data_IF_447491892945
#
_entry.id   IF_447491892945
#
_cell.length_a   1.000
_cell.length_b   1.000
_cell.length_c   1.000
_cell.angle_alpha   90.00
_cell.angle_beta   90.00
_cell.angle_gamma   90.00
#
_symmetry.space_group_name_H-M   'P 1'
#
loop_
_entity.id
_entity.type
_entity.pdbx_description
1 polymer ?
#
# COMPACT_ATOMS: atom_id res chain seq x y z
N UNK A 1 25.48 22.39 36.82
CA UNK A 1 25.97 23.16 35.15
C UNK A 1 27.37 22.31 35.10
N UNK A 2 26.75 21.05 34.26
CA UNK A 2 28.32 20.28 33.69
C UNK A 2 28.00 20.56 31.83
N UNK A 3 28.95 21.98 31.81
CA UNK A 3 29.09 22.52 30.47
C UNK A 3 29.88 21.77 29.35
N UNK A 4 29.26 20.70 28.68
CA UNK A 4 29.78 20.00 27.66
C UNK A 4 30.40 20.80 26.75
N UNK A 5 32.21 20.80 27.16
CA UNK A 5 33.29 21.11 26.00
C UNK A 5 32.80 20.46 25.34
N UNK A 6 32.38 20.21 23.95
CA UNK A 6 32.31 19.98 22.69
C UNK A 6 33.62 20.20 22.44
N UNK A 7 34.76 19.13 22.66
CA UNK A 7 36.00 19.31 21.50
C UNK A 7 35.86 19.44 20.38
N UNK A 8 36.70 20.13 19.40
CA UNK A 8 36.73 20.60 18.34
C UNK A 8 36.47 19.71 17.34
N UNK A 9 36.72 18.45 17.59
CA UNK A 9 36.73 17.17 16.76
C UNK A 9 35.16 17.09 17.12
N UNK A 10 34.73 16.95 17.94
CA UNK A 10 33.02 16.21 17.95
C UNK A 10 32.33 17.45 17.41
N UNK A 11 32.98 18.59 17.43
CA UNK A 11 32.08 19.67 16.76
C UNK A 11 32.27 19.75 15.00
N UNK A 12 33.51 19.41 14.58
CA UNK A 12 33.45 19.56 13.10
C UNK A 12 33.14 18.60 12.41
N UNK A 13 33.21 17.19 13.46
CA UNK A 13 32.60 15.14 13.07
C UNK A 13 30.90 15.55 12.93
N UNK A 14 30.57 16.16 14.10
CA UNK A 14 28.78 16.19 14.18
C UNK A 14 28.57 17.31 13.04
N UNK A 15 29.04 18.13 12.32
CA UNK A 15 29.27 18.96 11.59
C UNK A 15 28.91 18.65 10.20
N UNK A 16 30.28 17.75 9.49
CA UNK A 16 30.32 17.25 8.45
C UNK A 16 29.55 16.05 8.49
N UNK A 17 29.09 15.53 8.61
CA UNK A 17 27.98 14.00 9.16
C UNK A 17 26.80 15.10 8.54
N UNK A 18 26.23 16.00 9.56
CA UNK A 18 25.47 16.40 9.03
C UNK A 18 24.98 16.93 7.82
N UNK A 19 26.30 17.65 7.22
CA UNK A 19 26.01 18.01 5.41
C UNK A 19 26.37 16.88 4.82
N UNK A 20 27.13 15.75 5.27
CA UNK A 20 26.79 15.02 4.48
C UNK A 20 25.68 13.67 4.09
N UNK A 21 24.96 13.73 5.36
CA UNK A 21 23.95 13.59 5.46
C UNK A 21 22.41 14.01 4.93
N UNK A 22 22.96 15.35 5.12
CA UNK A 22 21.37 16.04 3.73
C UNK A 22 22.04 15.83 2.42
N UNK A 23 23.11 15.99 2.31
CA UNK A 23 23.32 15.46 0.76
C UNK A 23 22.73 14.32 0.20
N UNK A 24 23.55 13.06 0.75
CA UNK A 24 23.13 12.00 0.88
C UNK A 24 21.64 11.73 0.36
N UNK A 25 21.36 12.49 1.55
CA UNK A 25 19.10 11.81 1.94
C UNK A 25 18.46 12.81 0.43
N UNK A 26 18.92 13.43 0.16
CA UNK A 26 18.54 14.33 -1.72
C UNK A 26 18.80 13.17 -2.48
N UNK A 27 20.27 13.01 -2.56
CA UNK A 27 20.40 12.13 -3.22
C UNK A 27 19.55 10.50 -3.47
N UNK A 28 19.74 10.09 -2.30
CA UNK A 28 19.00 8.68 -2.11
C UNK A 28 17.78 8.95 -2.32
N UNK A 29 16.79 10.16 -1.47
CA UNK A 29 15.14 10.10 -1.97
C UNK A 29 14.87 10.82 -3.49
N UNK A 30 15.50 11.33 -4.29
CA UNK A 30 15.22 11.64 -5.35
C UNK A 30 15.44 10.21 -6.51
N UNK A 31 16.41 9.56 -5.96
CA UNK A 31 16.85 8.02 -6.71
C UNK A 31 15.47 7.26 -6.58
N UNK A 32 15.15 7.24 -5.70
CA UNK A 32 14.07 6.31 -4.80
C UNK A 32 12.92 6.54 -5.62
N UNK A 33 12.48 8.14 -5.53
CA UNK A 33 11.56 8.53 -6.06
C UNK A 33 11.26 8.21 -7.60
N UNK A 34 12.20 8.32 -8.65
CA UNK A 34 12.20 8.54 -9.77
C UNK A 34 12.09 6.94 -10.13
N UNK A 35 12.61 5.81 -9.50
CA UNK A 35 12.99 4.49 -9.68
C UNK A 35 11.51 3.18 -8.95
N UNK A 36 10.92 4.40 -8.18
CA UNK A 36 9.74 3.81 -7.82
C UNK A 36 8.23 4.42 -8.42
N UNK A 37 8.77 5.47 -8.89
CA UNK A 37 7.73 6.40 -9.78
C UNK A 37 7.71 5.66 -11.88
N UNK A 38 8.59 5.36 -12.03
CA UNK A 38 8.87 4.61 -13.08
C UNK A 38 8.07 2.61 -13.07
N UNK A 39 8.13 2.40 -12.01
CA UNK A 39 7.52 1.02 -11.62
C UNK A 39 6.32 1.63 -11.34
N UNK A 40 6.05 2.40 -10.77
CA UNK A 40 4.54 2.40 -10.50
C UNK A 40 3.72 2.89 -11.54
N UNK A 41 4.07 3.22 -12.98
CA UNK A 41 3.55 3.98 -14.37
C UNK A 41 3.81 2.48 -14.69
N UNK A 42 4.68 1.52 -14.93
CA UNK A 42 4.96 0.41 -15.40
C UNK A 42 3.64 -0.23 -14.99
N UNK A 43 3.17 -0.67 -14.05
CA UNK A 43 2.04 -1.27 -13.08
C UNK A 43 1.05 -0.68 -13.54
N UNK A 44 0.73 0.76 -13.19
CA UNK A 44 -0.75 1.41 -13.96
C UNK A 44 -1.32 0.84 -15.19
N UNK A 45 -0.16 0.84 -16.42
CA UNK A 45 -0.60 0.50 -17.62
C UNK A 45 -1.12 -1.15 -17.63
N UNK A 46 -0.22 -1.44 -16.67
CA UNK A 46 -0.44 -3.40 -16.74
C UNK A 46 -1.72 -3.29 -16.09
N UNK A 47 -2.18 -2.37 -15.03
CA UNK A 47 -3.48 -3.13 -14.55
C UNK A 47 -4.32 -2.26 -15.37
N UNK A 48 -4.49 -1.05 -16.37
CA UNK A 48 -5.12 -0.97 -17.37
C UNK A 48 -6.07 -2.20 -18.22
N UNK A 49 -4.22 -2.42 -19.52
CA UNK A 49 -4.42 -3.33 -19.97
C UNK A 49 -5.31 -4.63 -19.27
N UNK A 50 -4.88 -4.97 -18.27
CA UNK A 50 -6.06 -6.24 -17.76
C UNK A 50 -7.35 -5.81 -17.55
N UNK A 51 -7.91 -4.87 -17.11
CA UNK A 51 -8.48 -4.44 -17.04
C UNK A 51 -9.51 -4.35 -18.17
N UNK A 52 -8.96 -3.87 -19.43
CA UNK A 52 -9.88 -3.75 -20.46
C UNK A 52 -10.20 -5.19 -21.20
N UNK A 53 -8.99 -5.96 -20.72
CA UNK A 53 -9.38 -7.64 -21.40
C UNK A 53 -10.25 -7.97 -20.72
N UNK A 54 -10.99 -8.14 -19.50
CA UNK A 54 -11.37 -8.23 -18.61
C UNK A 54 -13.12 -8.18 -18.94
N UNK A 55 -13.08 -6.33 -19.17
CA UNK A 55 -14.10 -5.70 -19.78
C UNK A 55 -14.52 -6.65 -21.10
N UNK A 56 -13.77 -7.03 -22.14
CA UNK A 56 -13.69 -7.63 -23.39
C UNK A 56 -13.90 -9.44 -22.87
N UNK A 57 -13.98 -9.48 -21.88
CA UNK A 57 -14.70 -11.04 -21.48
C UNK A 57 -15.50 -11.09 -20.94
N UNK A 58 -16.30 -9.55 -19.84
CA UNK A 58 -17.67 -9.59 -19.64
C UNK A 58 -18.90 -9.85 -21.03
N UNK A 59 -18.38 -9.75 -22.18
CA UNK A 59 -19.30 -10.09 -22.98
C UNK A 59 -19.14 -11.26 -23.65
N UNK A 60 -18.26 -12.23 -22.97
CA UNK A 60 -18.58 -13.51 -23.09
C UNK A 60 -19.61 -13.84 -23.14
N UNK A 61 -20.52 -13.63 -21.73
CA UNK A 61 -22.10 -14.17 -21.44
C UNK A 61 -23.07 -13.45 -22.22
N UNK A 62 -23.10 -12.67 -22.84
CA UNK A 62 -23.71 -12.16 -24.58
C UNK A 62 -24.01 -13.27 -24.95
N UNK A 63 -22.13 -13.80 -25.94
CA UNK A 63 -22.32 -14.73 -26.66
C UNK A 63 -23.07 -15.63 -26.28
N UNK A 64 -22.82 -16.51 -24.47
CA UNK A 64 -23.95 -17.52 -24.56
C UNK A 64 -25.47 -17.71 -24.59
N UNK A 65 -25.52 -16.40 -24.53
CA UNK A 65 -27.21 -15.78 -24.24
C UNK A 65 -27.31 -16.11 -26.77
N UNK A 66 -26.59 -15.27 -26.88
CA UNK A 66 -26.51 -15.24 -28.38
C UNK A 66 -26.72 -17.25 -29.29
N UNK A 67 -25.54 -17.74 -28.45
CA UNK A 67 -25.56 -18.67 -29.16
C UNK A 67 -27.10 -20.16 -28.66
N UNK A 68 -27.65 -19.77 -27.42
CA UNK A 68 -28.75 -20.65 -27.24
C UNK A 68 -30.30 -19.87 -28.01
N UNK A 69 -30.12 -18.15 -28.33
CA UNK A 69 -31.01 -17.94 -28.70
C UNK A 69 -30.95 -18.06 -30.49
N UNK A 70 -29.62 -18.72 -30.67
CA UNK A 70 -30.01 -18.78 -32.21
C UNK A 70 -30.02 -20.61 -32.28
N UNK A 71 -29.87 -21.27 -31.30
CA UNK A 71 -30.40 -23.10 -31.41
C UNK A 71 -31.63 -22.81 -31.35
N UNK A 72 -32.50 -22.41 -30.00
CA UNK A 72 -33.77 -22.02 -29.63
C UNK A 72 -34.81 -21.67 -31.30
N UNK A 73 -33.95 -20.62 -32.00
CA UNK A 73 -34.72 -20.17 -33.53
C UNK A 73 -34.31 -20.63 -34.55
N UNK A 74 -33.60 -21.88 -34.70
CA UNK A 74 -33.16 -22.74 -35.92
C UNK A 74 -34.02 -22.07 -36.75
N UNK A 75 -34.99 -22.65 -36.78
CA UNK A 75 -36.13 -22.25 -37.96
C UNK A 75 -35.99 -21.12 -38.77
N UNK A 76 -36.16 -19.98 -38.11
CA UNK A 76 -35.72 -18.47 -38.58
C UNK A 76 -34.28 -17.90 -38.83
N UNK A 77 -33.22 -19.01 -39.18
CA UNK A 77 -31.98 -18.51 -39.38
C UNK A 77 -31.75 -19.51 -40.64
N UNK A 78 -32.20 -18.12 -42.22
CA UNK A 78 -32.27 -18.52 -43.26
C UNK A 78 -30.42 -18.86 -43.68
N UNK A 79 -29.73 -19.72 -44.31
CA UNK A 79 -28.72 -19.23 -45.12
C UNK A 79 -28.11 -17.85 -45.55
N UNK A 80 -27.17 -17.41 -45.59
CA UNK A 80 -27.02 -15.82 -45.57
C UNK A 80 -27.01 -14.39 -45.42
N UNK A 81 -28.24 -14.51 -44.05
CA UNK A 81 -28.88 -13.83 -43.03
C UNK A 81 -27.75 -13.32 -42.00
N UNK A 82 -27.79 -11.71 -41.80
CA UNK A 82 -26.78 -11.32 -41.27
C UNK A 82 -27.08 -10.91 -39.85
N UNK A 83 -27.95 -10.58 -39.56
CA UNK A 83 -28.85 -10.21 -38.59
C UNK A 83 -30.38 -10.89 -38.10
N UNK A 84 -30.31 -11.39 -36.85
CA UNK A 84 -31.54 -12.18 -36.32
C UNK A 84 -31.98 -11.36 -35.45
N UNK A 85 -33.84 -11.51 -35.06
CA UNK A 85 -34.04 -10.63 -34.39
C UNK A 85 -34.79 -11.74 -33.96
N UNK A 86 -34.53 -11.45 -32.33
CA UNK A 86 -35.46 -13.11 -31.53
C UNK A 86 -35.69 -12.31 -30.05
N UNK A 87 -36.84 -12.20 -29.87
CA UNK A 87 -36.94 -12.13 -28.40
C UNK A 87 -36.51 -12.89 -27.29
N UNK A 88 -35.64 -12.14 -26.61
CA UNK A 88 -35.25 -12.45 -25.02
C UNK A 88 -36.00 -13.86 -24.11
N UNK A 89 -35.34 -14.54 -23.65
CA UNK A 89 -35.97 -15.42 -22.91
C UNK A 89 -36.19 -14.73 -21.79
N UNK A 90 -35.54 -13.90 -20.70
CA UNK A 90 -35.96 -13.28 -20.03
C UNK A 90 -36.58 -12.14 -20.26
N UNK A 91 -36.55 -11.08 -20.73
CA UNK A 91 -37.06 -9.93 -20.87
C UNK A 91 -38.13 -9.64 -21.88
N UNK A 92 -38.13 -10.92 -23.36
CA UNK A 92 -39.13 -10.87 -23.97
C UNK A 92 -39.00 -9.63 -24.96
N UNK A 93 -38.02 -8.68 -25.00
CA UNK A 93 -37.84 -7.78 -25.72
C UNK A 93 -36.89 -8.51 -27.04
N UNK A 94 -37.30 -7.59 -28.50
CA UNK A 94 -36.39 -8.17 -29.32
C UNK A 94 -34.78 -7.82 -28.97
N UNK A 95 -33.59 -8.78 -29.19
CA UNK A 95 -32.84 -8.63 -29.33
C UNK A 95 -31.67 -9.14 -30.81
N UNK A 96 -31.49 -8.20 -31.14
CA UNK A 96 -30.63 -8.29 -32.39
C UNK A 96 -29.27 -9.12 -32.68
N UNK A 97 -28.82 -9.97 -33.40
CA UNK A 97 -27.79 -10.96 -33.07
C UNK A 97 -27.38 -10.93 -34.38
N UNK A 98 -26.06 -10.63 -34.36
CA UNK A 98 -25.43 -10.58 -35.83
C UNK A 98 -25.11 -12.32 -36.15
N UNK A 99 -24.82 -12.41 -37.49
CA UNK A 99 -24.74 -13.69 -37.56
C UNK A 99 -23.88 -13.53 -39.19
N UNK A 100 -22.98 -14.85 -39.22
CA UNK A 100 -21.84 -14.64 -40.30
C UNK A 100 -23.08 -15.15 -41.71
N UNK A 101 -23.39 -14.25 -42.61
CA UNK A 101 -23.83 -14.98 -43.64
C UNK A 101 -23.27 -16.48 -43.87
N UNK A 102 -22.20 -17.03 -44.26
CA UNK A 102 -21.42 -17.44 -45.10
C UNK A 102 -21.55 -18.95 -43.73
N UNK A 103 -22.12 -18.94 -42.79
CA UNK A 103 -22.37 -19.93 -41.75
C UNK A 103 -24.20 -20.81 -41.71
N UNK A 104 -24.17 -21.42 -41.17
CA UNK A 104 -25.46 -22.02 -41.28
C UNK A 104 -25.73 -21.53 -39.54
N UNK A 105 -27.01 -21.99 -39.48
CA UNK A 105 -27.30 -21.48 -37.64
C UNK A 105 -26.81 -21.79 -36.93
N UNK A 106 -26.63 -23.19 -37.12
CA UNK A 106 -25.62 -24.35 -36.28
C UNK A 106 -24.36 -23.73 -36.09
N UNK A 107 -23.91 -23.18 -37.09
CA UNK A 107 -22.29 -22.98 -37.40
C UNK A 107 -22.02 -21.81 -36.34
N UNK A 108 -23.27 -20.29 -36.57
CA UNK A 108 -23.05 -19.44 -35.58
C UNK A 108 -23.06 -19.42 -34.48
N UNK A 109 -24.29 -20.27 -34.21
CA UNK A 109 -24.31 -21.14 -32.60
C UNK A 109 -23.21 -21.48 -32.09
N UNK A 110 -22.53 -22.37 -32.75
CA UNK A 110 -21.07 -23.18 -32.34
C UNK A 110 -19.95 -22.15 -32.01
N UNK A 111 -19.87 -21.64 -33.02
CA UNK A 111 -18.57 -20.29 -33.06
C UNK A 111 -18.83 -18.90 -32.16
N UNK A 112 -20.31 -18.95 -31.66
CA UNK A 112 -20.52 -18.12 -30.45
C UNK A 112 -20.21 -19.15 -28.93
N UNK A 113 -20.71 -20.00 -28.92
CA UNK A 113 -19.82 -20.86 -27.51
C UNK A 113 -18.77 -21.04 -27.71
N UNK A 114 -17.57 -21.07 -28.91
CA UNK A 114 -16.54 -21.33 -29.26
C UNK A 114 -15.85 -19.88 -28.50
N UNK A 115 -16.17 -18.74 -29.06
CA UNK A 115 -15.70 -17.31 -28.12
C UNK A 115 -16.57 -17.16 -26.89
N UNK A 116 -17.37 -17.72 -26.21
CA UNK A 116 -17.48 -17.52 -24.63
C UNK A 116 -16.93 -18.40 -24.26
N UNK A 117 -16.26 -19.62 -24.41
CA UNK A 117 -15.72 -20.43 -23.81
C UNK A 117 -14.32 -20.11 -23.58
N UNK A 118 -13.64 -19.34 -24.98
CA UNK A 118 -12.39 -18.58 -24.93
C UNK A 118 -12.37 -17.72 -24.56
N UNK A 119 -13.52 -16.91 -24.11
CA UNK A 119 -13.42 -15.20 -23.52
C UNK A 119 -13.04 -15.40 -22.05
N UNK A 120 -14.17 -16.72 -21.41
CA UNK A 120 -14.21 -17.61 -19.90
C UNK A 120 -12.88 -17.90 -19.45
N UNK A 121 -12.35 -19.27 -20.08
CA UNK A 121 -11.19 -19.18 -19.67
C UNK A 121 -10.15 -18.22 -19.84
N UNK A 122 -9.98 -17.07 -20.75
CA UNK A 122 -8.99 -16.02 -20.79
C UNK A 122 -9.68 -15.19 -19.37
N UNK A 123 -10.55 -14.99 -18.84
CA UNK A 123 -11.38 -14.15 -17.24
C UNK A 123 -10.59 -14.84 -16.24
N UNK A 124 -10.58 -16.32 -16.17
CA UNK A 124 -10.30 -17.13 -14.89
C UNK A 124 -8.84 -16.80 -14.76
N UNK A 125 -8.00 -16.97 -16.26
CA UNK A 125 -6.60 -16.98 -16.33
C UNK A 125 -5.92 -15.07 -15.74
N UNK A 126 -6.78 -14.20 -16.16
CA UNK A 126 -6.32 -12.74 -16.05
C UNK A 126 -6.36 -12.03 -14.78
N UNK A 127 -7.75 -12.52 -14.09
CA UNK A 127 -8.42 -12.42 -12.67
C UNK A 127 -7.18 -12.60 -11.93
N UNK A 128 -6.66 -13.39 -11.45
CA UNK A 128 -5.22 -13.68 -10.25
C UNK A 128 -4.32 -12.68 -10.94
N UNK A 129 -4.01 -13.06 -11.75
CA UNK A 129 -2.59 -11.91 -12.27
C UNK A 129 -3.19 -10.57 -12.29
N UNK A 130 -4.30 -9.93 -12.84
CA UNK A 130 -4.72 -8.29 -12.27
C UNK A 130 -4.76 -8.17 -10.66
N UNK A 131 -5.13 -8.88 -9.53
CA UNK A 131 -4.87 -8.87 -8.15
C UNK A 131 -3.91 -8.66 -7.79
N UNK A 132 -2.93 -9.79 -8.13
CA UNK A 132 -1.53 -9.46 -8.02
C UNK A 132 -1.05 -7.94 -8.49
N UNK A 133 -1.00 -7.81 -9.67
CA UNK A 133 -1.12 -6.34 -9.71
C UNK A 133 -1.22 -5.38 -9.21
N UNK A 134 -2.73 -5.34 -8.83
CA UNK A 134 -3.24 -3.98 -7.94
C UNK A 134 -2.61 -4.40 -6.66
N UNK A 135 -2.32 -5.69 -5.83
CA UNK A 135 -2.19 -5.53 -4.67
C UNK A 135 -0.25 -5.21 -5.03
N UNK A 136 0.74 -5.34 -6.07
CA UNK A 136 1.73 -5.04 -6.01
C UNK A 136 1.65 -3.28 -6.21
N UNK A 137 0.94 -2.90 -7.41
CA UNK A 137 0.80 -1.43 -7.36
C UNK A 137 0.49 -0.65 -5.85
N UNK A 138 -0.40 -1.51 -5.20
CA UNK A 138 -1.00 -0.88 -3.71
C UNK A 138 0.12 -0.30 -2.98
N UNK A 139 1.28 -1.60 -2.96
CA UNK A 139 2.65 -1.37 -1.98
C UNK A 139 3.76 -0.47 -2.69
N UNK A 140 3.58 -0.41 -4.23
CA UNK A 140 4.34 1.01 -4.30
C UNK A 140 3.92 1.98 -3.94
N UNK A 141 2.48 2.13 -4.17
CA UNK A 141 1.96 3.47 -4.33
C UNK A 141 2.20 4.01 -2.43
N UNK A 142 2.10 3.04 -1.53
CA UNK A 142 2.59 3.30 -0.03
C UNK A 142 3.24 3.72 0.01
N UNK A 143 4.91 2.84 -0.41
CA UNK A 143 6.18 3.40 -0.48
C UNK A 143 6.51 4.54 -1.10
N UNK A 144 5.56 5.31 -2.29
CA UNK A 144 5.47 6.31 -2.81
C UNK A 144 5.01 7.27 -1.75
N UNK A 145 3.98 7.58 -1.09
CA UNK A 145 3.64 8.26 -0.42
C UNK A 145 4.33 8.23 1.29
N UNK A 146 4.78 7.45 1.36
CA UNK A 146 6.14 7.49 2.59
C UNK A 146 7.01 8.12 1.89
N UNK A 147 7.89 8.40 0.82
CA UNK A 147 8.63 9.15 0.35
C UNK A 147 8.06 10.33 0.40
N UNK A 148 7.27 10.70 0.12
CA UNK A 148 6.69 12.02 0.08
C UNK A 148 6.28 12.42 1.20
N UNK A 149 6.69 12.04 2.56
CA UNK A 149 7.02 12.97 3.47
C UNK A 149 8.05 13.25 4.23
N UNK A 150 9.39 12.45 3.27
CA UNK A 150 10.39 13.03 3.13
C UNK A 150 11.11 14.48 2.29
N UNK A 151 10.47 15.02 2.80
CA UNK A 151 10.65 16.65 2.24
C UNK A 151 11.94 17.26 2.47
N UNK A 152 12.45 17.25 3.53
CA UNK A 152 13.59 18.12 3.81
C UNK A 152 14.14 17.00 5.16
N UNK A 153 15.57 17.40 5.07
CA UNK A 153 16.10 16.89 6.29
C UNK A 153 16.24 17.12 7.46
N UNK A 154 15.65 16.83 8.79
CA UNK A 154 15.70 17.68 9.99
C UNK A 154 16.77 16.64 10.61
N UNK A 155 16.43 16.20 10.78
CA UNK A 155 17.47 14.61 11.99
C UNK A 155 18.37 13.56 11.23
N UNK A 156 19.35 12.89 12.21
CA UNK A 156 19.80 11.83 11.58
C UNK A 156 18.75 10.33 11.81
N UNK A 157 17.33 10.38 12.19
CA UNK A 157 16.50 9.56 11.81
C UNK A 157 15.81 9.86 10.17
N UNK A 158 15.77 10.94 9.99
CA UNK A 158 15.27 11.00 8.59
C UNK A 158 16.17 10.46 7.58
N UNK A 159 17.38 10.54 7.62
CA UNK A 159 18.36 9.24 6.89
C UNK A 159 18.65 7.75 7.37
N UNK A 160 18.06 7.69 8.71
CA UNK A 160 18.20 5.83 8.89
C UNK A 160 16.69 5.57 8.13
N UNK A 161 15.83 6.31 8.51
CA UNK A 161 14.44 5.78 7.73
C UNK A 161 14.32 5.40 6.47
N UNK A 162 14.99 6.59 5.61
CA UNK A 162 15.12 6.01 4.27
C UNK A 162 16.24 5.28 3.40
N UNK A 163 17.42 5.24 4.54
CA UNK A 163 17.62 3.82 4.36
C UNK A 163 17.14 2.37 4.73
N UNK A 164 16.77 2.61 5.48
CA UNK A 164 15.85 1.55 5.65
C UNK A 164 14.52 1.03 4.35
N UNK A 165 14.14 2.26 4.04
CA UNK A 165 12.85 2.06 2.64
C UNK A 165 14.03 1.74 1.53
N UNK A 166 15.23 2.25 1.37
CA UNK A 166 16.19 1.20 0.42
C UNK A 166 16.38 -0.19 0.19
N UNK A 167 16.86 -0.39 1.78
CA UNK A 167 17.00 -1.85 2.07
C UNK A 167 15.43 -2.79 2.00
N UNK A 168 14.53 -1.93 2.23
CA UNK A 168 13.36 -2.94 1.66
C UNK A 168 13.47 -3.28 0.57
N UNK A 169 13.17 -2.11 -0.54
CA UNK A 169 13.31 -2.30 -1.60
C UNK A 169 14.13 -3.54 -2.58
N UNK A 170 15.36 -3.16 -2.01
CA UNK A 170 16.75 -3.92 -2.27
C UNK A 170 16.21 -5.36 -2.48
N UNK A 171 15.77 -5.76 -0.88
CA UNK A 171 15.25 -7.09 -0.54
C UNK A 171 13.68 -7.49 -1.47
N UNK A 172 12.91 -6.48 -1.47
CA UNK A 172 11.84 -6.66 -2.64
C UNK A 172 12.20 -6.61 -3.88
N UNK A 173 13.13 -6.84 -4.39
CA UNK A 173 14.34 -6.83 -5.88
C UNK A 173 13.69 -5.96 -6.73
N UNK A 174 13.38 -4.76 -6.45
CA UNK A 174 13.30 -3.46 -7.21
C UNK A 174 15.00 -3.34 -8.05
N UNK A 175 15.48 -3.59 -7.88
CA UNK A 175 16.38 -3.79 -8.94
C UNK A 175 17.48 -2.07 -8.32
N UNK A 176 17.62 -1.98 -7.19
CA UNK A 176 18.30 -1.31 -6.59
C UNK A 176 19.96 -1.54 -5.91
N UNK A 177 20.86 -1.10 -6.48
CA UNK A 177 22.28 -1.17 -6.33
C UNK A 177 22.43 -1.33 -5.30
N UNK A 178 22.52 -2.01 -3.87
CA UNK A 178 23.40 -1.93 -2.96
C UNK A 178 24.50 -0.61 -2.91
N UNK A 179 23.85 0.65 -2.23
CA UNK A 179 25.04 1.35 -1.83
C UNK A 179 26.17 0.68 -1.35
N UNK A 180 27.02 1.04 -1.82
CA UNK A 180 28.47 0.63 -1.18
C UNK A 180 29.21 1.17 0.27
N UNK A 181 28.20 1.77 1.31
CA UNK A 181 28.64 2.04 2.41
C UNK A 181 28.13 1.06 3.23
N UNK A 182 27.57 -0.36 2.74
CA UNK A 182 27.60 -1.68 4.07
C UNK A 182 28.58 -2.61 3.41
N UNK A 183 30.24 -2.29 3.33
CA UNK A 183 31.34 -2.93 3.35
C UNK A 183 32.12 -3.00 4.30
N UNK A 184 31.93 -1.80 5.98
CA UNK A 184 32.06 -2.17 6.87
C UNK A 184 31.38 -3.00 7.94
N UNK A 185 30.93 -4.49 7.36
CA UNK A 185 30.12 -5.17 8.65
C UNK A 185 31.02 -6.55 8.52
N UNK A 186 32.00 -6.88 9.42
CA UNK A 186 33.13 -8.24 9.81
C UNK A 186 31.89 -9.17 9.63
N UNK A 187 32.69 -9.85 8.07
CA UNK A 187 31.65 -11.16 7.82
C UNK A 187 31.77 -11.83 9.35
N UNK A 188 30.58 -12.12 9.87
CA UNK A 188 30.09 -13.37 10.57
C UNK A 188 30.80 -14.68 9.97
N UNK A 189 31.84 -15.37 10.43
CA UNK A 189 31.94 -16.62 10.29
C UNK A 189 31.13 -17.43 10.82
N UNK A 190 30.24 -18.79 10.44
CA UNK A 190 29.87 -19.52 10.45
C UNK A 190 30.16 -20.51 11.40
N UNK A 191 30.07 -20.26 12.57
CA UNK A 191 30.17 -20.89 13.91
C UNK A 191 28.64 -21.18 14.77
N UNK A 192 28.42 -22.38 14.59
CA UNK A 192 28.00 -22.54 15.97
C UNK A 192 28.00 -22.91 17.06
N UNK A 193 27.14 -21.60 17.88
CA UNK A 193 27.40 -22.05 19.37
C UNK A 193 25.82 -21.37 19.85
N UNK A 194 25.40 -21.97 20.42
CA UNK A 194 24.21 -21.61 21.66
C UNK A 194 24.50 -20.61 22.49
N UNK A 195 23.28 -19.28 21.87
CA UNK A 195 23.37 -18.55 22.94
C UNK A 195 22.42 -18.70 24.13
N UNK A 196 23.08 -18.84 25.43
CA UNK A 196 22.18 -18.86 26.72
C UNK A 196 22.79 -17.08 27.15
N UNK A 197 22.03 -16.58 27.58
CA UNK A 197 21.86 -15.31 28.32
C UNK A 197 22.69 -13.48 27.90
N UNK A 198 21.90 -12.57 27.54
CA UNK A 198 22.09 -11.56 28.29
C UNK A 198 23.31 -10.99 27.30
N UNK A 199 22.83 -10.11 26.32
CA UNK A 199 23.51 -9.02 25.81
C UNK A 199 22.19 -7.88 25.47
N UNK A 200 22.25 -6.91 26.76
CA UNK A 200 21.79 -6.07 26.63
C UNK A 200 22.83 -4.56 26.38
N UNK A 201 22.92 -4.41 25.11
CA UNK A 201 23.98 -3.23 24.49
C UNK A 201 24.16 -3.29 23.45
N UNK A 202 23.17 -3.57 22.65
CA UNK A 202 23.24 -2.95 20.75
C UNK A 202 22.15 -1.93 20.70
N UNK A 203 22.44 -0.75 20.77
CA UNK A 203 21.51 0.61 19.99
C UNK A 203 21.38 0.00 18.68
N UNK A 204 20.03 -0.67 18.81
CA UNK A 204 19.22 -0.89 16.92
C UNK A 204 19.78 0.14 16.46
N UNK A 205 20.41 -0.08 15.55
CA UNK A 205 20.51 1.33 14.07
C UNK A 205 19.36 1.61 13.82
N UNK A 206 18.17 0.81 14.07
CA UNK A 206 16.72 1.45 13.59
C UNK A 206 16.06 2.88 13.49
N UNK A 207 15.83 3.52 12.77
CA UNK A 207 15.34 4.81 12.68
C UNK A 207 13.82 4.42 13.69
N UNK A 208 13.79 5.74 15.07
CA UNK A 208 12.30 5.66 15.54
C UNK A 208 10.91 6.11 14.41
N UNK A 209 10.16 5.36 15.16
CA UNK A 209 8.95 5.76 14.97
C UNK A 209 8.36 7.48 15.26
N UNK A 210 7.65 8.63 14.68
CA UNK A 210 7.77 9.86 15.31
C UNK A 210 6.46 9.70 16.60
N UNK A 211 7.01 10.48 17.60
CA UNK A 211 6.13 10.21 18.72
C UNK A 211 5.54 11.55 19.04
N UNK A 212 4.08 11.28 19.13
CA UNK A 212 3.38 12.34 19.46
C UNK A 212 2.69 12.22 21.03
N UNK A 213 1.80 13.26 21.18
CA UNK A 213 0.91 13.11 22.40
C UNK A 213 -0.45 13.69 22.16
N UNK A 214 -1.37 13.09 22.76
CA UNK A 214 -2.96 13.12 22.83
C UNK A 214 -3.29 14.56 23.22
N UNK A 215 -4.36 15.11 23.50
CA UNK A 215 -4.44 16.12 24.52
C UNK A 215 -4.94 15.73 25.77
N UNK A 216 -5.41 14.47 25.98
CA UNK A 216 -5.04 13.60 27.24
C UNK A 216 -3.85 13.50 27.75
N UNK A 217 -2.66 13.59 26.92
CA UNK A 217 -1.16 13.12 27.59
C UNK A 217 -0.73 11.79 26.77
N UNK A 218 -1.80 10.80 26.62
CA UNK A 218 -1.47 9.63 25.77
C UNK A 218 -0.64 9.79 24.40
N UNK A 219 0.20 8.62 24.60
CA UNK A 219 1.57 8.66 23.61
C UNK A 219 0.85 8.16 22.76
N UNK A 220 0.93 8.68 20.74
CA UNK A 220 1.07 8.53 19.58
C UNK A 220 2.08 7.93 19.21
N UNK A 221 2.59 6.92 18.24
CA UNK A 221 3.42 6.57 17.62
C UNK A 221 2.93 6.31 16.21
N UNK A 222 4.06 6.83 15.26
CA UNK A 222 3.25 6.77 13.89
C UNK A 222 4.49 6.15 13.21
N UNK A 223 4.19 5.25 12.44
CA UNK A 223 5.23 4.34 11.62
C UNK A 223 5.62 5.20 10.12
N UNK A 224 7.03 5.68 9.79
CA UNK A 224 7.49 6.52 8.71
C UNK A 224 8.00 5.65 7.66
N UNK A 225 7.84 4.16 7.83
CA UNK A 225 7.79 3.48 6.91
C UNK A 225 7.54 1.85 7.03
N UNK A 226 7.56 1.09 5.95
CA UNK A 226 6.25 -0.21 6.36
C UNK A 226 7.15 -1.30 7.08
N UNK A 227 8.65 -1.21 7.08
CA UNK A 227 9.22 -1.83 8.78
C UNK A 227 8.96 -1.58 9.94
N UNK A 228 9.00 0.18 10.08
CA UNK A 228 8.06 0.48 11.61
C UNK A 228 6.50 -0.06 11.48
N UNK A 229 5.90 0.51 10.53
CA UNK A 229 4.78 -0.16 10.53
C UNK A 229 3.89 -1.27 11.00
N UNK A 230 4.67 -2.52 10.32
CA UNK A 230 5.33 -3.95 10.85
C UNK A 230 5.80 -4.32 12.16
N UNK A 231 6.41 -3.42 12.82
CA UNK A 231 7.27 -3.60 13.83
C UNK A 231 6.02 -2.57 14.94
N UNK A 232 5.45 -1.14 14.97
CA UNK A 232 4.73 -1.00 15.36
C UNK A 232 3.16 -1.82 15.52
N UNK A 233 2.90 -2.08 14.48
CA UNK A 233 1.86 -2.94 14.53
C UNK A 233 1.82 -4.63 15.22
N UNK A 234 2.62 -5.52 14.94
CA UNK A 234 2.98 -6.72 15.51
C UNK A 234 4.15 -7.18 17.05
N UNK A 235 4.78 -6.03 17.00
CA UNK A 235 5.91 -6.00 18.63
C UNK A 235 5.12 -4.96 19.09
N UNK A 236 5.39 -3.67 18.88
CA UNK A 236 5.50 -3.00 19.72
C UNK A 236 3.42 -2.83 20.58
N UNK A 237 2.51 -2.99 19.51
CA UNK A 237 1.23 -2.23 20.44
C UNK A 237 0.78 -3.32 21.35
N UNK A 238 0.30 -3.08 22.62
CA UNK A 238 -0.31 -3.75 23.32
C UNK A 238 -1.32 -4.08 23.33
N UNK A 239 -2.55 -4.58 24.44
CA UNK A 239 -3.87 -5.53 24.10
C UNK A 239 -5.05 -4.18 24.50
N UNK A 240 -4.58 -2.94 24.89
CA UNK A 240 -5.46 -1.99 25.30
C UNK A 240 -5.06 -0.33 24.55
N UNK A 241 -4.17 -0.98 23.54
CA UNK A 241 -3.93 0.21 22.51
C UNK A 241 -4.81 0.37 21.32
N UNK A 242 -4.64 1.12 20.45
CA UNK A 242 -5.83 1.58 19.41
C UNK A 242 -4.91 1.58 17.86
N UNK A 243 -5.03 0.63 16.89
CA UNK A 243 -4.03 1.21 16.05
C UNK A 243 -5.03 2.08 15.02
N UNK A 244 -4.74 2.67 14.27
CA UNK A 244 -5.19 3.10 13.06
C UNK A 244 -4.67 3.25 11.69
N UNK A 245 -5.12 3.57 10.48
CA UNK A 245 -4.96 3.85 9.07
C UNK A 245 -5.90 4.11 8.73
N UNK A 246 -5.54 4.87 7.36
CA UNK A 246 -6.75 5.16 6.40
C UNK A 246 -7.44 3.97 5.57
N UNK A 247 -8.82 4.69 5.41
CA UNK A 247 -9.55 3.08 4.69
C UNK A 247 -8.76 3.43 3.46
N UNK A 248 -8.50 2.54 2.65
CA UNK A 248 -7.97 1.64 1.05
C UNK A 248 -6.92 2.78 0.59
N UNK A 249 -6.34 3.53 1.35
CA UNK A 249 -5.69 4.79 0.95
C UNK A 249 -4.58 4.59 1.73
N UNK A 250 -3.19 4.06 0.92
CA UNK A 250 -1.66 3.82 1.43
C UNK A 250 -1.64 4.92 2.27
N UNK A 251 -1.12 4.72 3.66
CA UNK A 251 -0.75 5.69 4.76
C UNK A 251 0.22 4.50 5.55
N UNK A 252 0.88 5.77 6.56
CA UNK A 252 1.19 5.04 7.86
C UNK A 252 0.15 4.38 8.72
N UNK A 253 0.80 3.29 9.59
CA UNK A 253 0.43 3.02 10.59
C UNK A 253 0.63 3.54 12.02
N UNK A 254 -0.45 3.98 12.45
CA UNK A 254 -0.30 4.68 13.89
C UNK A 254 -1.17 3.95 14.79
N UNK A 255 -0.64 4.33 16.58
CA UNK A 255 -0.79 3.30 17.18
C UNK A 255 -1.31 4.50 18.41
N UNK A 256 -1.89 4.77 18.95
CA UNK A 256 -2.76 5.34 20.58
C UNK A 256 -1.86 4.02 21.49
N UNK A 257 -1.55 4.75 22.52
CA UNK A 257 -0.99 3.93 23.32
C UNK A 257 -1.64 4.08 24.56
N UNK A 258 -2.39 3.11 25.21
CA UNK A 258 -3.21 3.21 26.15
C UNK A 258 -2.90 2.07 27.32
N UNK A 259 -3.07 2.88 28.45
CA UNK A 259 -2.95 2.46 30.02
C UNK A 259 -3.71 1.21 30.13
N UNK A 260 -3.77 0.23 31.17
CA UNK A 260 -5.14 -0.92 31.28
C UNK A 260 -5.97 0.04 32.23
N UNK A 261 -7.24 -0.06 31.49
CA UNK A 261 -8.68 0.32 32.03
C UNK A 261 -8.40 2.14 31.50
N UNK A 262 -7.76 3.17 31.02
CA UNK A 262 -7.80 3.93 30.49
C UNK A 262 -8.94 3.68 28.72
N UNK A 263 -9.49 5.37 28.64
CA UNK A 263 -10.25 5.22 27.63
C UNK A 263 -10.00 6.25 26.80
N UNK A 264 -9.46 6.35 25.65
CA UNK A 264 -9.75 7.35 24.19
C UNK A 264 -11.03 8.33 24.78
N UNK A 265 -10.43 9.92 24.97
CA UNK A 265 -11.87 10.59 24.65
C UNK A 265 -12.07 10.73 23.10
N UNK A 266 -13.34 11.30 22.79
CA UNK A 266 -13.54 11.77 21.29
C UNK A 266 -12.18 12.83 20.47
N UNK A 267 -11.94 13.84 21.46
CA UNK A 267 -10.90 14.58 21.10
C UNK A 267 -9.89 13.63 21.03
N UNK A 268 -9.36 12.47 21.36
CA UNK A 268 -8.14 11.86 21.35
C UNK A 268 -7.76 11.14 20.30
N UNK A 269 -9.09 10.65 19.75
CA UNK A 269 -9.42 9.81 18.68
C UNK A 269 -9.52 10.45 17.12
N UNK A 270 -10.18 11.42 17.45
CA UNK A 270 -10.11 12.82 16.55
C UNK A 270 -8.68 13.24 16.11
N UNK A 271 -8.06 13.73 16.97
CA UNK A 271 -6.20 13.97 17.35
C UNK A 271 -5.79 12.50 16.51
N UNK A 272 -5.68 11.42 16.56
CA UNK A 272 -5.32 10.66 15.71
C UNK A 272 -5.35 10.71 14.35
N UNK A 273 -6.60 10.23 14.25
CA UNK A 273 -7.56 10.47 12.84
C UNK A 273 -6.79 11.64 12.09
N UNK A 274 -6.79 12.50 12.90
CA UNK A 274 -6.19 13.92 11.99
C UNK A 274 -4.52 13.55 11.40
N UNK A 275 -3.65 12.94 12.51
CA UNK A 275 -2.56 12.33 11.96
C UNK A 275 -2.24 11.28 11.19
N UNK A 276 -3.49 10.30 11.10
CA UNK A 276 -3.38 9.04 10.50
C UNK A 276 -3.44 9.73 8.85
N UNK A 277 -4.52 10.63 8.76
CA UNK A 277 -4.93 11.12 7.38
C UNK A 277 -4.01 11.88 6.90
N UNK A 278 -2.87 12.68 7.44
CA UNK A 278 -1.76 13.41 7.50
C UNK A 278 -0.61 12.72 6.93
N UNK A 279 -0.64 11.87 7.88
CA UNK A 279 0.56 10.73 7.25
C UNK A 279 0.23 9.51 6.25
N UNK A 280 -0.56 10.09 5.27
CA UNK A 280 -1.22 9.12 4.40
C UNK A 280 -0.95 9.84 3.13
N UNK A 281 -1.38 9.25 1.94
CA UNK A 281 -1.53 10.09 0.32
C UNK A 281 -2.47 10.90 0.09
N UNK A 282 -3.63 10.65 0.97
CA UNK A 282 -4.51 11.76 1.23
C UNK A 282 -4.79 12.95 2.26
N UNK A 283 -3.20 13.31 2.24
CA UNK A 283 -2.95 14.61 3.29
C UNK A 283 -3.50 15.89 3.19
N UNK A 284 -3.68 15.24 1.45
CA UNK A 284 -4.08 17.61 0.67
C UNK A 284 -5.80 17.66 0.86
N UNK A 285 -6.68 15.97 1.36
CA UNK A 285 -8.08 16.29 1.03
C UNK A 285 -8.22 16.99 2.94
N UNK A 286 -9.48 17.35 2.64
CA UNK A 286 -10.69 17.92 3.54
C UNK A 286 -10.81 17.11 4.79
N UNK A 287 -11.68 15.41 4.19
CA UNK A 287 -11.43 14.87 5.22
C UNK A 287 -11.02 13.64 4.43
N UNK A 288 -10.32 12.27 5.42
CA UNK A 288 -10.43 11.08 5.40
C UNK A 288 -10.85 10.61 6.23
N UNK A 289 -11.69 9.39 5.30
CA UNK A 289 -11.51 8.17 6.63
C UNK A 289 -11.14 7.62 6.85
N UNK A 290 -10.81 7.18 8.13
CA UNK A 290 -9.47 6.33 9.16
C UNK A 290 -10.31 5.51 9.58
N UNK A 291 -9.64 4.22 9.47
CA UNK A 291 -10.17 3.23 10.29
C UNK A 291 -9.36 3.01 11.31
N UNK A 292 -10.32 2.26 12.81
CA UNK A 292 -9.36 1.73 13.96
C UNK A 292 -10.06 0.96 14.46
N UNK A 293 -9.14 0.08 15.08
CA UNK A 293 -9.50 -1.30 16.00
C UNK A 293 -8.40 -1.46 16.71
N UNK A 294 -8.35 -2.28 17.86
CA UNK A 294 -8.13 -3.22 18.27
C UNK A 294 -6.70 -3.60 17.58
N UNK A 295 -5.39 -3.91 17.63
CA UNK A 295 -4.42 -4.67 17.38
C UNK A 295 -4.57 -6.18 17.55
N UNK A 296 -5.15 -6.83 17.98
CA UNK A 296 -5.16 -7.87 17.89
C UNK A 296 -6.28 -8.35 16.54
N UNK A 297 -6.67 -7.13 16.33
CA UNK A 297 -7.81 -7.68 14.63
C UNK A 297 -6.89 -7.15 13.48
N UNK A 298 -5.93 -6.80 13.84
CA UNK A 298 -5.03 -6.39 13.03
C UNK A 298 -4.03 -7.84 12.74
N UNK A 299 -3.82 -8.34 11.44
CA UNK A 299 -2.95 -9.26 10.95
C UNK A 299 -2.36 -9.19 9.95
N UNK A 300 -0.62 -9.68 9.68
CA UNK A 300 -0.63 -9.86 8.22
C UNK A 300 -0.43 -11.25 7.59
N UNK A 301 -1.05 -10.81 6.37
CA UNK A 301 -1.30 -12.64 6.04
C UNK A 301 0.03 -12.90 5.27
N UNK A 302 0.49 -14.65 5.48
CA UNK A 302 1.28 -14.96 5.48
C UNK A 302 1.99 -14.74 3.81
N UNK A 303 3.11 -14.15 3.94
CA UNK A 303 3.69 -13.68 2.49
C UNK A 303 3.51 -12.54 1.56
N UNK A 304 2.58 -11.91 2.61
CA UNK A 304 2.68 -10.36 2.07
C UNK A 304 3.93 -9.08 2.66
N UNK A 305 3.55 -8.47 1.68
CA UNK A 305 4.79 -7.16 1.10
C UNK A 305 4.38 -6.69 2.85
N UNK A 306 5.76 -6.19 3.50
CA UNK A 306 5.74 -4.91 4.55
C UNK A 306 4.80 -4.10 4.13
N UNK A 307 4.34 -3.67 5.43
CA UNK A 307 3.17 -2.51 5.87
C UNK A 307 1.63 -3.50 5.56
N UNK A 308 1.99 -4.23 4.70
CA UNK A 308 0.25 -4.47 4.49
C UNK A 308 -0.08 -5.77 5.04
N UNK A 309 -1.27 -5.01 6.22
CA UNK A 309 -2.24 -5.80 7.10
C UNK A 309 -3.81 -5.44 6.62
N UNK A 310 -4.46 -6.85 7.43
CA UNK A 310 -5.62 -7.12 7.40
C UNK A 310 -6.56 -6.61 8.33
N UNK A 311 -7.70 -6.03 8.89
CA UNK A 311 -8.19 -5.97 9.67
C UNK A 311 -9.64 -6.18 9.70
N UNK A 312 -10.27 -6.68 10.79
CA UNK A 312 -11.02 -6.39 11.17
C UNK A 312 -12.16 -5.65 12.50
N UNK A 313 -13.56 -6.09 12.49
CA UNK A 313 -13.99 -5.40 13.75
C UNK A 313 -13.75 -3.46 13.82
N UNK A 314 -13.71 -2.95 12.88
CA UNK A 314 -13.32 -1.88 12.25
C UNK A 314 -14.14 -0.47 12.78
N UNK A 315 -13.85 0.29 13.31
CA UNK A 315 -14.41 1.46 13.47
C UNK A 315 -14.17 2.74 12.33
N UNK A 316 -14.91 3.23 11.95
CA UNK A 316 -14.35 4.75 10.63
C UNK A 316 -14.40 6.20 11.79
N UNK A 317 -13.70 6.50 11.40
CA UNK A 317 -13.42 8.52 12.06
C UNK A 317 -13.07 9.15 10.84
N UNK A 318 -13.61 10.37 10.55
CA UNK A 318 -13.46 11.39 9.45
C UNK A 318 -12.29 11.87 9.93
N UNK A 319 -10.90 11.28 9.57
CA UNK A 319 -9.84 12.13 9.81
C UNK A 319 -9.61 13.94 9.14
N UNK A 320 -9.24 14.97 10.00
CA UNK A 320 -9.28 16.32 8.65
C UNK A 320 -7.70 16.50 8.89
N UNK A 321 -6.41 16.45 7.89
CA UNK A 321 -5.23 16.44 7.77
C UNK A 321 -5.10 17.70 8.15
N UNK A 322 -6.14 18.94 8.07
CA UNK A 322 -5.42 20.16 7.60
C UNK A 322 -4.84 20.59 9.33
N UNK A 323 -5.66 20.22 10.56
CA UNK A 323 -5.72 20.37 11.63
C UNK A 323 -4.83 20.34 12.16
N UNK A 324 -3.71 18.89 11.69
CA UNK A 324 -2.21 18.57 12.07
C UNK A 324 -1.49 19.83 11.91
N UNK A 325 -1.48 21.01 10.60
CA UNK A 325 -0.45 22.00 10.90
C UNK A 325 -0.50 22.81 12.25
N UNK A 326 -1.80 22.91 12.65
CA UNK A 326 -1.88 23.53 13.83
C UNK A 326 -1.05 22.54 15.31
N UNK A 327 -1.44 21.60 14.91
CA UNK A 327 0.12 20.66 16.16
C UNK A 327 1.17 20.75 15.60
N UNK A 328 1.54 20.24 14.41
CA UNK A 328 3.12 20.89 14.04
C UNK A 328 4.06 22.56 14.14
N UNK A 329 3.01 23.59 14.02
CA UNK A 329 3.23 24.94 14.08
C UNK A 329 3.52 25.07 15.60
N UNK A 330 2.83 24.43 16.50
CA UNK A 330 3.62 24.65 17.80
C UNK A 330 4.62 24.28 18.46
N UNK A 331 5.01 23.04 17.77
CA UNK A 331 6.46 22.75 17.82
C UNK A 331 7.57 23.79 17.29
N UNK A 332 7.56 24.37 16.33
CA UNK A 332 8.44 25.46 15.88
C UNK A 332 8.40 26.74 16.66
N UNK A 333 7.42 27.19 17.37
CA UNK A 333 7.46 28.25 18.64
C UNK A 333 8.46 28.15 19.60
N UNK A 334 9.29 27.00 19.98
CA UNK A 334 9.56 26.72 21.00
C UNK A 334 11.55 25.81 20.60
N UNK A 335 12.26 27.20 20.27
CA UNK A 335 13.84 27.26 19.76
C UNK A 335 14.07 28.71 19.96
#
# INVERSE_FOLDING_TARGET
>A
IQSTTLTLQNLIDQYYKKHLHEQRFDQLRVQLGQKISAVAAKLRTKAQLFDEQLEQAEQADAYRQYADLVMANLQMCQPGLCQLSVPDFESGCSVKIPLDPNQSGIQNAQAFYKRHQKLRRSRLAVEPLRTAVYLELGYVEAVESMLTQFNRYHDENDWLALVEIQQELIQQGYGLEKSTHSQNKPKRTRGKTKHTGKDRGIVDESSQPLQYFSPNGFEVLIGRNNRQNDRLTGRTAGDYDLWFHTQEIPGSHVLLRLPPGAVADTSDLQFVANLAAYYSRARQSVQVPVVYTQPRHVYKPKGAKPGMVIYRHERIIWGQPQHVHTILGRDNNGM
#
